data_IF_438789166075
#
_entry.id   IF_438789166075
#
_cell.length_a   1.000
_cell.length_b   1.000
_cell.length_c   1.000
_cell.angle_alpha   90.00
_cell.angle_beta   90.00
_cell.angle_gamma   90.00
#
_symmetry.space_group_name_H-M   'P 1'
#
loop_
_entity.id
_entity.type
_entity.pdbx_description
1 polymer ?
#
# COMPACT_ATOMS: atom_id res chain seq x y z
N UNK A 1 65.72 -54.63 -12.47
CA UNK A 1 64.68 -53.62 -12.38
C UNK A 1 64.07 -53.42 -11.11
N UNK A 2 64.38 -52.24 -10.50
CA UNK A 2 63.86 -52.17 -9.13
C UNK A 2 62.40 -50.64 -9.76
N UNK A 3 62.04 -50.90 -9.69
CA UNK A 3 60.53 -50.32 -10.01
C UNK A 3 60.27 -49.75 -8.52
N UNK A 4 60.66 -48.06 -8.60
CA UNK A 4 60.35 -47.36 -7.74
C UNK A 4 58.27 -46.77 -7.56
N UNK A 5 57.55 -47.03 -6.76
CA UNK A 5 56.26 -46.61 -6.93
C UNK A 5 56.20 -45.60 -5.82
N UNK A 6 56.34 -44.16 -6.28
CA UNK A 6 55.55 -42.76 -5.88
C UNK A 6 54.22 -42.78 -5.65
N UNK A 7 53.75 -43.06 -3.94
CA UNK A 7 52.58 -42.73 -3.88
C UNK A 7 52.08 -41.35 -3.84
N UNK A 8 51.07 -40.62 -4.67
CA UNK A 8 51.27 -38.52 -4.33
C UNK A 8 49.80 -39.13 -3.44
N UNK A 9 50.36 -38.19 -2.34
CA UNK A 9 49.22 -38.63 -1.52
C UNK A 9 48.89 -36.92 -1.86
N UNK A 10 47.38 -36.97 -2.25
CA UNK A 10 46.36 -35.59 -2.66
C UNK A 10 45.86 -35.13 -1.14
N UNK A 11 46.37 -33.84 -1.16
CA UNK A 11 45.95 -32.68 -0.31
C UNK A 11 44.53 -32.54 -1.02
N UNK A 12 43.61 -33.20 -0.32
CA UNK A 12 42.21 -32.86 -0.96
C UNK A 12 41.52 -31.41 0.53
N UNK A 13 42.03 -30.41 0.09
CA UNK A 13 41.41 -29.33 0.57
C UNK A 13 39.82 -29.68 1.01
N UNK A 14 39.03 -29.82 1.38
CA UNK A 14 37.54 -29.56 1.37
C UNK A 14 37.49 -28.00 1.99
N UNK A 15 37.32 -27.03 0.87
CA UNK A 15 37.14 -25.67 0.74
C UNK A 15 35.60 -25.57 1.14
N UNK A 16 35.29 -25.09 2.37
CA UNK A 16 33.60 -24.33 2.47
C UNK A 16 32.91 -24.10 1.50
N UNK A 17 32.20 -24.89 0.44
CA UNK A 17 31.94 -23.73 -0.50
C UNK A 17 30.62 -23.34 0.60
N UNK A 18 30.45 -21.78 0.79
CA UNK A 18 29.35 -21.09 1.66
C UNK A 18 28.50 -21.00 0.14
N UNK A 19 27.98 -21.86 0.31
CA UNK A 19 26.46 -21.75 -0.41
C UNK A 19 25.83 -20.35 -0.03
N UNK A 20 25.58 -19.33 -0.92
CA UNK A 20 24.71 -17.99 -0.50
C UNK A 20 23.42 -17.99 0.35
N UNK A 21 22.79 -17.53 1.08
CA UNK A 21 21.79 -17.50 1.86
C UNK A 21 20.81 -17.16 0.26
N UNK A 22 19.57 -18.38 0.35
CA UNK A 22 19.04 -17.92 -0.97
C UNK A 22 17.40 -17.55 -0.05
N UNK A 23 16.37 -16.03 -0.33
CA UNK A 23 15.04 -16.00 -0.21
C UNK A 23 14.30 -16.03 -1.03
N UNK A 24 12.55 -16.24 -0.84
CA UNK A 24 11.75 -15.79 -1.26
C UNK A 24 10.85 -16.12 -0.35
N UNK A 25 9.54 -15.58 -0.51
CA UNK A 25 8.09 -15.42 -0.26
C UNK A 25 7.80 -14.11 1.10
N UNK A 26 7.63 -14.78 1.88
CA UNK A 26 7.11 -13.44 3.09
C UNK A 26 8.34 -13.91 4.08
N UNK A 27 9.33 -12.82 3.73
CA UNK A 27 10.56 -13.00 4.96
C UNK A 27 10.49 -12.01 6.20
N UNK A 28 8.91 -10.85 6.40
CA UNK A 28 8.93 -10.73 7.99
C UNK A 28 7.91 -10.82 8.51
N UNK A 29 8.10 -10.85 9.93
CA UNK A 29 6.91 -11.37 10.64
C UNK A 29 6.47 -9.97 11.48
N UNK A 30 5.48 -9.88 11.78
CA UNK A 30 4.45 -8.84 11.78
C UNK A 30 3.74 -8.92 13.27
N UNK A 31 4.15 -8.08 13.90
CA UNK A 31 3.21 -7.88 15.50
C UNK A 31 2.38 -6.33 15.47
N UNK A 32 1.22 -6.54 15.98
CA UNK A 32 0.65 -4.99 16.70
C UNK A 32 0.92 -4.53 17.89
N UNK A 33 1.65 -3.46 18.10
CA UNK A 33 1.98 -2.89 19.00
C UNK A 33 1.15 -2.35 19.87
N UNK A 34 1.08 -2.73 20.99
CA UNK A 34 -0.22 -2.65 22.03
C UNK A 34 0.21 -1.43 23.15
N UNK A 35 1.21 -0.95 23.18
CA UNK A 35 1.74 0.27 23.81
C UNK A 35 3.20 0.09 24.47
N UNK A 36 3.44 1.51 25.19
CA UNK A 36 4.61 1.69 25.97
C UNK A 36 4.89 0.43 27.20
N UNK A 37 5.99 -0.36 26.86
CA UNK A 37 5.84 -0.96 28.24
C UNK A 37 6.66 -0.37 29.48
N UNK A 38 6.92 -1.02 30.49
CA UNK A 38 7.68 -1.07 31.60
C UNK A 38 8.50 -0.04 32.15
N UNK A 39 9.21 -0.15 31.19
CA UNK A 39 10.64 0.79 30.65
C UNK A 39 10.74 2.07 29.60
N UNK A 40 11.43 2.61 30.26
CA UNK A 40 11.14 3.78 28.80
C UNK A 40 11.61 3.56 27.23
N UNK A 41 12.08 2.25 27.32
CA UNK A 41 12.90 1.55 26.29
C UNK A 41 12.74 0.38 25.50
N UNK A 42 11.14 0.03 26.42
CA UNK A 42 10.29 -0.85 26.21
C UNK A 42 9.07 -0.96 25.59
N UNK A 43 8.69 -1.54 24.77
CA UNK A 43 7.11 -1.48 24.25
C UNK A 43 6.45 -3.34 23.99
N UNK A 44 5.14 -3.16 24.06
CA UNK A 44 4.15 -4.67 24.12
C UNK A 44 4.04 -4.70 23.02
N UNK A 45 3.76 -6.19 22.40
CA UNK A 45 3.99 -6.54 21.15
C UNK A 45 2.45 -7.51 21.60
N UNK A 46 1.68 -7.75 20.70
CA UNK A 46 0.82 -9.20 20.53
C UNK A 46 1.53 -10.56 20.22
N UNK A 47 2.51 -10.33 19.54
CA UNK A 47 3.48 -11.38 19.03
C UNK A 47 4.80 -11.26 19.51
N UNK A 48 5.40 -11.59 20.65
CA UNK A 48 6.57 -11.72 21.63
C UNK A 48 7.95 -12.33 20.32
N UNK A 49 7.11 -13.92 20.14
CA UNK A 49 7.88 -14.86 19.65
C UNK A 49 8.48 -14.74 18.28
N UNK A 50 7.91 -13.76 17.39
CA UNK A 50 8.63 -13.22 16.43
C UNK A 50 10.20 -12.62 16.86
N UNK A 51 10.18 -11.87 17.51
CA UNK A 51 11.45 -11.26 18.15
C UNK A 51 12.08 -11.66 18.92
N UNK A 52 13.19 -12.52 18.93
CA UNK A 52 14.01 -12.93 19.35
C UNK A 52 15.31 -12.23 20.07
N UNK A 53 15.87 -12.42 21.27
CA UNK A 53 16.61 -11.76 21.69
C UNK A 53 17.87 -11.50 20.75
N UNK A 54 18.45 -9.92 20.42
CA UNK A 54 19.47 -10.06 19.17
C UNK A 54 18.16 -9.41 18.08
N UNK A 55 17.73 -9.25 17.80
CA UNK A 55 17.03 -9.28 16.43
C UNK A 55 16.39 -7.68 16.50
N UNK A 56 16.63 -7.51 15.12
CA UNK A 56 16.60 -5.98 14.70
C UNK A 56 15.09 -5.81 14.30
N UNK A 57 14.13 -5.06 14.33
CA UNK A 57 12.80 -4.58 14.35
C UNK A 57 12.78 -3.12 13.68
N UNK A 58 11.68 -2.91 13.23
CA UNK A 58 11.47 -1.76 12.60
C UNK A 58 9.86 -1.63 13.48
N UNK A 59 9.55 -0.26 14.12
CA UNK A 59 8.59 0.31 14.25
C UNK A 59 7.92 1.40 13.13
N UNK A 60 6.71 1.30 12.94
CA UNK A 60 5.82 1.84 12.14
C UNK A 60 4.40 1.59 12.44
N UNK A 61 3.99 3.41 12.02
CA UNK A 61 2.56 3.81 12.27
C UNK A 61 1.95 3.95 11.32
N UNK A 62 1.14 3.19 10.91
CA UNK A 62 0.46 3.17 9.50
C UNK A 62 -0.86 4.22 9.73
N UNK A 63 -1.43 4.32 10.27
CA UNK A 63 -2.42 5.37 10.40
C UNK A 63 -2.24 6.53 11.41
N UNK A 64 -3.54 7.31 11.70
CA UNK A 64 -3.83 8.33 12.73
C UNK A 64 -3.97 9.73 12.01
N UNK A 65 -3.84 9.64 11.04
CA UNK A 65 -4.08 11.14 10.57
C UNK A 65 -5.53 11.76 11.09
N UNK A 66 -4.92 13.16 11.43
CA UNK A 66 -6.86 13.66 11.44
C UNK A 66 -7.23 14.50 10.06
N UNK A 67 -8.65 14.55 9.98
CA UNK A 67 -9.08 14.74 8.48
C UNK A 67 -10.34 15.59 9.15
N UNK A 68 -10.22 16.46 8.13
CA UNK A 68 -11.67 17.83 7.73
C UNK A 68 -12.91 16.73 7.57
N UNK A 69 -13.88 16.69 8.72
CA UNK A 69 -14.89 15.60 8.71
C UNK A 69 -16.43 16.31 7.85
N UNK A 70 -16.76 17.52 7.74
CA UNK A 70 -17.58 18.33 7.13
C UNK A 70 -18.06 17.89 6.14
N UNK A 71 -19.27 17.93 5.93
CA UNK A 71 -20.24 17.66 4.68
C UNK A 71 -19.76 18.13 3.33
N UNK A 72 -18.77 18.61 2.86
CA UNK A 72 -18.33 19.77 2.30
C UNK A 72 -17.16 19.12 0.94
N UNK A 73 -16.46 19.92 0.14
CA UNK A 73 -15.48 20.11 -0.40
C UNK A 73 -13.90 19.68 0.36
N UNK A 74 -13.91 19.77 1.70
CA UNK A 74 -12.88 19.74 2.42
C UNK A 74 -12.50 18.59 2.68
N UNK A 75 -13.90 17.61 2.83
CA UNK A 75 -13.78 16.56 3.42
C UNK A 75 -12.61 15.36 3.08
N UNK A 76 -11.94 14.64 4.12
CA UNK A 76 -10.71 14.36 3.89
C UNK A 76 -9.74 14.90 3.25
N UNK A 77 -9.03 16.49 3.64
CA UNK A 77 -7.79 17.11 3.99
C UNK A 77 -7.29 16.73 5.07
N UNK A 78 -6.35 16.38 5.00
CA UNK A 78 -5.50 16.07 5.99
C UNK A 78 -5.21 17.14 6.96
N UNK A 79 -5.42 17.41 8.33
CA UNK A 79 -5.16 18.52 9.24
C UNK A 79 -4.19 18.15 10.43
N UNK A 80 -3.82 16.91 10.40
CA UNK A 80 -2.81 16.57 11.16
C UNK A 80 -2.38 14.94 10.51
N UNK A 81 -0.82 14.76 10.03
CA UNK A 81 -0.38 13.62 10.21
C UNK A 81 -0.62 12.40 11.35
N UNK A 82 -0.81 12.88 12.85
CA UNK A 82 -0.91 12.21 14.05
C UNK A 82 0.24 10.85 13.94
N UNK A 83 1.03 11.07 13.31
CA UNK A 83 2.17 10.30 13.67
C UNK A 83 2.12 9.06 12.90
N UNK A 84 1.51 9.01 11.42
CA UNK A 84 1.21 8.01 10.08
C UNK A 84 2.36 8.57 9.32
N UNK A 85 3.09 7.33 9.12
CA UNK A 85 4.57 7.04 8.55
C UNK A 85 5.60 7.73 9.08
N UNK A 86 5.73 7.68 10.64
CA UNK A 86 6.80 7.24 11.46
C UNK A 86 7.57 6.60 11.32
N UNK A 87 8.44 6.09 11.75
CA UNK A 87 9.32 4.80 11.65
C UNK A 87 10.91 5.24 12.74
N UNK A 88 11.06 3.98 13.22
CA UNK A 88 12.48 3.28 13.65
C UNK A 88 12.90 2.34 13.94
N UNK A 89 13.85 2.40 13.87
CA UNK A 89 14.79 0.68 13.29
C UNK A 89 15.50 0.58 15.00
N UNK A 90 15.39 -0.70 15.73
CA UNK A 90 15.99 -0.56 16.90
C UNK A 90 15.87 -2.55 16.88
N UNK A 91 16.57 -2.60 17.88
CA UNK A 91 17.09 -4.17 18.14
C UNK A 91 16.75 -4.30 19.72
N UNK A 92 16.16 -5.92 19.72
CA UNK A 92 15.72 -6.23 20.96
C UNK A 92 16.55 -6.76 22.05
N UNK A 93 16.94 -6.01 23.23
CA UNK A 93 17.77 -6.42 23.82
C UNK A 93 17.38 -7.69 25.03
N UNK A 94 16.08 -7.43 25.01
CA UNK A 94 15.47 -8.87 26.09
C UNK A 94 14.07 -8.63 26.00
N UNK A 95 13.50 -9.94 26.10
CA UNK A 95 12.07 -10.71 25.63
C UNK A 95 11.16 -10.97 27.06
N UNK A 96 10.57 -9.84 27.76
CA UNK A 96 10.20 -10.43 29.02
C UNK A 96 8.13 -10.26 28.98
N UNK A 97 7.86 -11.96 28.78
CA UNK A 97 6.47 -12.23 28.45
C UNK A 97 6.39 -11.44 26.90
N UNK A 98 4.94 -10.40 26.92
CA UNK A 98 4.60 -9.32 25.78
C UNK A 98 5.89 -8.67 25.52
N UNK A 99 6.38 -7.98 26.20
CA UNK A 99 7.89 -6.96 26.46
C UNK A 99 8.80 -7.24 26.07
N UNK A 100 9.15 -6.27 24.93
CA UNK A 100 10.41 -6.00 24.11
C UNK A 100 11.03 -5.35 25.05
N UNK A 101 11.84 -5.51 25.60
CA UNK A 101 13.21 -4.58 25.99
C UNK A 101 14.18 -4.20 24.82
N UNK A 102 13.98 -2.50 24.44
CA UNK A 102 15.17 -2.23 23.62
C UNK A 102 16.09 -1.53 23.65
N UNK A 103 17.43 -1.92 22.68
CA UNK A 103 18.23 -1.51 23.06
C UNK A 103 18.57 -0.41 23.24
N UNK A 104 17.61 0.86 22.37
CA UNK A 104 17.65 2.47 22.40
C UNK A 104 16.18 2.92 22.60
N UNK A 105 16.17 3.96 23.53
CA UNK A 105 14.88 4.95 23.83
C UNK A 105 14.52 5.45 22.23
N UNK A 106 12.82 4.87 22.43
CA UNK A 106 12.30 5.92 20.96
C UNK A 106 12.32 7.31 21.19
N UNK A 107 12.23 7.38 19.61
CA UNK A 107 12.32 8.94 19.82
C UNK A 107 10.82 9.34 19.16
N UNK A 108 10.13 8.81 18.76
CA UNK A 108 8.92 9.06 18.29
C UNK A 108 7.94 8.55 19.48
N UNK A 109 6.75 9.20 18.90
CA UNK A 109 5.66 8.43 19.93
C UNK A 109 4.76 7.71 19.05
N UNK A 110 4.46 6.59 19.18
CA UNK A 110 3.73 5.54 19.06
C UNK A 110 2.34 5.27 19.61
N UNK A 111 1.04 5.11 18.76
CA UNK A 111 -0.09 5.13 19.23
C UNK A 111 -0.80 3.86 18.78
N UNK A 112 -1.02 2.91 20.17
CA UNK A 112 -2.23 1.67 19.27
C UNK A 112 -3.30 2.24 18.30
N UNK A 113 -3.73 3.32 18.75
CA UNK A 113 -4.98 3.87 17.66
C UNK A 113 -4.25 4.35 16.44
N UNK A 114 -3.26 4.59 16.42
CA UNK A 114 -2.20 4.69 14.83
C UNK A 114 -1.88 3.89 14.15
N UNK A 115 -2.63 2.68 14.36
CA UNK A 115 -2.72 0.71 13.64
C UNK A 115 -0.89 0.63 13.59
N UNK A 116 -0.21 0.93 14.67
CA UNK A 116 1.14 0.82 14.91
C UNK A 116 1.06 -0.37 14.59
N UNK A 117 2.60 -0.87 14.16
CA UNK A 117 2.69 -2.36 13.94
C UNK A 117 4.71 -2.36 14.48
N UNK A 118 4.80 -3.46 14.63
CA UNK A 118 6.34 -3.83 14.88
C UNK A 118 6.41 -5.26 13.84
N UNK A 119 7.35 -4.91 13.15
CA UNK A 119 8.23 -5.42 11.54
C UNK A 119 9.38 -6.34 12.42
N UNK A 120 9.58 -7.67 12.45
CA UNK A 120 10.89 -8.14 12.36
C UNK A 120 11.58 -8.22 10.80
N UNK A 121 12.74 -7.36 11.39
CA UNK A 121 14.02 -7.32 10.16
C UNK A 121 15.31 -7.96 9.93
N UNK A 122 14.89 -9.06 9.15
CA UNK A 122 16.18 -10.06 8.90
C UNK A 122 17.83 -9.38 8.54
N UNK A 123 18.34 -10.12 8.85
CA UNK A 123 19.92 -9.24 8.43
C UNK A 123 20.38 -10.31 8.25
N UNK A 124 21.27 -10.15 6.43
CA UNK A 124 22.09 -10.93 6.22
C UNK A 124 24.01 -10.31 5.80
N UNK A 125 24.69 -10.99 6.12
CA UNK A 125 25.98 -10.56 5.47
C UNK A 125 26.02 -10.42 3.84
N UNK A 126 25.60 -11.63 2.96
CA UNK A 126 25.04 -11.33 1.98
C UNK A 126 24.04 -12.22 1.53
N UNK A 127 23.20 -11.92 0.53
CA UNK A 127 21.76 -12.47 0.04
C UNK A 127 21.09 -12.72 -1.33
N UNK A 128 20.82 -13.75 -1.55
CA UNK A 128 20.41 -13.62 -3.01
C UNK A 128 18.22 -13.69 -2.84
N UNK A 129 17.60 -12.75 -3.97
CA UNK A 129 16.60 -12.97 -4.02
C UNK A 129 16.30 -14.19 -5.28
N UNK A 130 16.14 -15.39 -5.08
CA UNK A 130 16.15 -16.49 -5.80
C UNK A 130 14.41 -16.52 -6.43
N UNK A 131 13.42 -16.19 -5.78
CA UNK A 131 12.40 -16.26 -5.78
C UNK A 131 11.54 -14.96 -5.17
N UNK A 132 10.69 -14.21 -6.10
CA UNK A 132 9.46 -13.26 -5.59
C UNK A 132 9.82 -12.77 -3.79
N UNK A 133 10.27 -12.17 -3.29
CA UNK A 133 10.27 -11.39 -1.50
C UNK A 133 9.17 -10.67 -1.80
N UNK A 134 7.88 -11.52 -0.86
CA UNK A 134 6.51 -10.33 -0.95
C UNK A 134 5.98 -9.93 0.57
N UNK A 135 5.14 -9.07 0.97
CA UNK A 135 4.45 -8.47 1.83
C UNK A 135 3.66 -9.38 1.87
N UNK A 136 3.20 -9.61 3.31
CA UNK A 136 1.73 -9.97 3.67
C UNK A 136 0.97 -8.93 3.30
N UNK A 137 -0.51 -9.15 2.77
CA UNK A 137 -1.60 -7.82 2.29
C UNK A 137 -1.62 -7.01 3.46
N UNK A 138 -1.81 -5.77 3.80
CA UNK A 138 -2.53 -5.18 4.91
C UNK A 138 -3.73 -5.64 4.89
N UNK A 139 -3.96 -6.06 6.50
CA UNK A 139 -5.51 -6.70 7.20
C UNK A 139 -6.24 -5.42 8.21
N UNK A 140 -5.58 -4.24 7.66
CA UNK A 140 -6.20 -3.39 8.56
C UNK A 140 -5.53 -3.11 10.04
N UNK A 141 -4.56 -3.78 10.58
CA UNK A 141 -4.01 -4.20 11.80
C UNK A 141 -2.57 -4.05 11.23
N UNK A 142 -2.09 -5.25 10.72
CA UNK A 142 -0.22 -5.36 10.06
C UNK A 142 -0.30 -5.87 8.90
N UNK A 143 1.21 -5.54 8.31
CA UNK A 143 1.46 -5.73 6.92
C UNK A 143 1.89 -5.29 6.22
N UNK A 144 1.67 -5.25 4.71
CA UNK A 144 1.89 -3.70 4.43
C UNK A 144 3.33 -3.52 4.02
N UNK A 145 4.41 -4.16 4.22
CA UNK A 145 6.11 -3.60 4.80
C UNK A 145 6.62 -4.87 4.30
N UNK A 146 7.81 -4.76 3.42
CA UNK A 146 8.92 -5.54 3.31
C UNK A 146 10.34 -4.83 3.63
N UNK A 147 10.64 -5.33 4.45
CA UNK A 147 12.25 -4.69 5.43
C UNK A 147 13.03 -5.73 5.83
N UNK A 148 14.55 -5.33 5.16
CA UNK A 148 15.53 -6.30 5.26
C UNK A 148 16.96 -5.71 5.36
N UNK A 149 17.65 -6.01 6.16
CA UNK A 149 19.59 -4.98 6.30
C UNK A 149 20.21 -6.57 5.37
N UNK A 150 21.28 -6.25 4.89
CA UNK A 150 21.85 -6.61 3.86
C UNK A 150 23.40 -5.84 4.13
N UNK A 151 24.45 -6.35 4.84
CA UNK A 151 25.51 -5.53 5.38
C UNK A 151 26.45 -5.66 3.76
N UNK A 152 26.61 -6.66 2.90
CA UNK A 152 27.45 -6.61 2.24
C UNK A 152 26.16 -7.30 0.81
N UNK A 153 26.39 -7.72 -0.17
CA UNK A 153 25.71 -7.59 -1.03
C UNK A 153 24.17 -8.04 -1.05
N UNK A 154 23.49 -7.30 -1.65
CA UNK A 154 22.05 -8.44 -1.95
C UNK A 154 21.79 -8.55 -3.70
N UNK A 155 21.56 -10.05 -4.37
CA UNK A 155 21.28 -9.98 -5.53
C UNK A 155 20.00 -10.36 -5.81
N UNK A 156 19.38 -9.61 -7.04
CA UNK A 156 17.76 -9.66 -7.22
C UNK A 156 17.98 -10.08 -8.61
N UNK A 157 17.87 -11.74 -8.54
CA UNK A 157 17.39 -12.36 -9.72
C UNK A 157 15.95 -12.34 -9.84
N UNK A 158 14.88 -12.29 -8.60
CA UNK A 158 13.89 -12.23 -8.21
C UNK A 158 13.59 -10.48 -7.95
N UNK A 159 12.62 -10.31 -7.73
CA UNK A 159 11.81 -9.37 -7.17
C UNK A 159 11.53 -8.98 -5.75
N UNK A 160 11.83 -7.56 -5.13
CA UNK A 160 11.03 -6.96 -4.11
C UNK A 160 9.66 -6.84 -4.59
N UNK A 161 8.58 -7.13 -3.96
CA UNK A 161 7.22 -6.51 -4.75
C UNK A 161 6.31 -6.85 -3.17
N UNK A 162 5.84 -5.47 -2.73
CA UNK A 162 4.73 -5.26 -2.28
C UNK A 162 4.29 -4.69 -3.26
N UNK A 163 3.56 -5.02 -4.43
CA UNK A 163 2.38 -4.14 -5.12
C UNK A 163 0.90 -4.54 -4.42
N UNK A 164 0.10 -3.62 -3.95
CA UNK A 164 -1.17 -4.02 -3.74
C UNK A 164 -1.03 -4.53 -2.66
N UNK A 165 0.03 -4.39 -1.77
CA UNK A 165 -0.39 -4.83 -0.20
C UNK A 165 -0.33 -3.92 0.54
N UNK A 166 -0.35 -2.43 0.32
CA UNK A 166 -0.53 -1.35 1.19
C UNK A 166 -2.60 -1.33 1.19
N UNK A 167 -3.31 0.00 1.78
CA UNK A 167 -4.14 0.39 2.19
C UNK A 167 -5.08 -0.57 1.16
N UNK A 168 -6.48 -1.06 2.20
CA UNK A 168 -7.30 -1.53 0.44
C UNK A 168 -8.51 -0.97 0.33
N UNK A 169 -8.51 -1.10 -1.35
CA UNK A 169 -9.58 -0.50 -1.61
C UNK A 169 -10.74 -0.51 -0.93
N UNK A 170 -11.75 0.39 -1.65
CA UNK A 170 -13.45 0.30 -1.00
C UNK A 170 -13.83 -1.18 -1.57
N UNK A 171 -14.73 -1.79 -0.86
CA UNK A 171 -15.53 -2.74 -1.36
C UNK A 171 -16.45 -2.39 -2.54
N UNK A 172 -16.72 -3.01 -2.89
CA UNK A 172 -17.75 -3.54 -4.29
C UNK A 172 -18.97 -3.65 -2.99
N UNK A 173 -20.80 -2.92 -3.31
CA UNK A 173 -21.27 -2.95 -2.68
C UNK A 173 -22.46 -2.76 -3.65
N UNK A 174 -23.16 -4.32 -3.70
CA UNK A 174 -24.91 -3.75 -4.25
C UNK A 174 -26.00 -3.55 -4.04
N UNK A 175 -26.30 -2.49 -4.50
CA UNK A 175 -27.22 -1.29 -3.52
C UNK A 175 -28.82 -1.57 -4.32
N UNK A 176 -29.87 -1.64 -4.00
CA UNK A 176 -30.85 -1.18 -4.26
C UNK A 176 -31.46 0.29 -4.33
N UNK A 177 -30.88 1.08 -5.57
CA UNK A 177 -31.01 2.15 -5.60
C UNK A 177 -32.68 2.78 -6.03
N UNK A 178 -32.83 3.85 -5.36
CA UNK A 178 -34.12 4.20 -5.65
C UNK A 178 -34.15 6.20 -6.18
N UNK A 179 -32.93 5.89 -7.02
CA UNK A 179 -32.57 7.26 -7.51
C UNK A 179 -34.04 7.53 -8.48
N UNK A 180 -33.98 9.20 -8.42
CA UNK A 180 -35.34 9.75 -9.33
C UNK A 180 -34.37 11.24 -9.52
N UNK A 181 -34.46 11.63 -10.52
CA UNK A 181 -34.40 12.99 -11.22
C UNK A 181 -34.43 14.45 -10.08
N UNK A 182 -35.25 13.79 -9.32
CA UNK A 182 -35.46 14.82 -7.80
C UNK A 182 -34.55 14.95 -6.64
N UNK A 183 -33.93 13.68 -7.07
CA UNK A 183 -33.13 13.28 -5.61
C UNK A 183 -31.59 13.48 -5.97
N UNK A 184 -30.83 14.42 -5.17
CA UNK A 184 -29.66 14.43 -5.20
C UNK A 184 -29.02 13.79 -4.53
N UNK A 185 -27.90 12.72 -4.56
CA UNK A 185 -27.24 11.73 -3.60
C UNK A 185 -25.28 12.98 -4.26
N UNK A 186 -25.09 13.93 -3.37
CA UNK A 186 -24.25 14.94 -4.03
C UNK A 186 -23.33 15.11 -2.13
N UNK A 187 -23.09 14.55 -1.11
CA UNK A 187 -22.92 14.33 0.04
C UNK A 187 -21.34 13.64 -0.39
N UNK A 188 -20.49 13.83 0.64
CA UNK A 188 -19.11 13.84 0.49
C UNK A 188 -18.68 11.90 1.64
N UNK A 189 -19.89 12.18 2.65
CA UNK A 189 -19.91 10.73 3.60
C UNK A 189 -21.69 10.45 3.71
N UNK A 190 -21.62 8.91 3.35
CA UNK A 190 -23.07 8.39 3.98
C UNK A 190 -22.54 7.10 5.22
N UNK A 191 -23.49 7.30 5.80
CA UNK A 191 -23.10 5.95 6.75
C UNK A 191 -23.36 4.58 6.13
N UNK A 192 -22.74 3.36 6.97
CA UNK A 192 -22.74 2.49 6.11
C UNK A 192 -24.00 1.32 5.78
N UNK A 193 -24.21 1.13 5.05
CA UNK A 193 -25.95 0.54 4.51
C UNK A 193 -26.76 1.82 3.43
N UNK A 194 -25.79 2.99 3.31
CA UNK A 194 -26.53 3.84 2.65
C UNK A 194 -26.38 3.73 0.97
N UNK A 195 -27.92 3.86 0.40
CA UNK A 195 -27.53 3.43 -0.70
C UNK A 195 -26.78 4.33 -1.71
N UNK A 196 -26.56 5.59 -1.14
CA UNK A 196 -26.02 6.86 -2.32
C UNK A 196 -25.06 6.97 -2.42
N UNK A 197 -24.16 6.22 -1.90
CA UNK A 197 -22.61 6.11 -1.90
C UNK A 197 -22.03 4.95 -2.04
N UNK A 198 -20.57 4.74 -2.43
CA UNK A 198 -20.20 3.48 -2.59
C UNK A 198 -19.15 3.76 -1.56
N UNK A 199 -18.31 2.43 -1.29
CA UNK A 199 -17.57 2.74 -0.03
C UNK A 199 -16.51 3.48 -0.67
N UNK A 200 -15.57 3.87 0.19
CA UNK A 200 -14.16 4.60 0.45
C UNK A 200 -12.92 3.97 0.34
N UNK A 201 -11.67 3.74 0.05
CA UNK A 201 -10.94 3.17 -0.24
C UNK A 201 -10.02 3.78 1.21
N UNK A 202 -9.53 2.91 1.82
CA UNK A 202 -8.51 2.94 3.04
C UNK A 202 -7.77 4.12 3.05
N UNK A 203 -7.01 4.58 3.86
CA UNK A 203 -5.89 5.37 4.32
C UNK A 203 -5.37 6.09 5.65
N UNK A 204 -4.48 6.98 5.70
CA UNK A 204 -3.47 7.18 6.61
C UNK A 204 -4.99 7.63 7.86
N UNK A 205 -6.06 7.97 7.53
CA UNK A 205 -6.70 8.55 8.39
C UNK A 205 -7.46 7.27 8.53
N UNK A 206 -7.68 6.92 10.19
CA UNK A 206 -8.58 5.71 10.44
C UNK A 206 -10.01 5.47 9.81
N UNK A 207 -10.79 4.77 9.56
CA UNK A 207 -11.91 4.34 8.83
C UNK A 207 -13.08 5.13 10.24
N UNK A 208 -13.85 5.82 9.48
CA UNK A 208 -14.63 6.84 10.57
C UNK A 208 -15.95 6.19 10.65
N UNK A 209 -16.56 5.79 11.61
CA UNK A 209 -17.79 5.21 11.63
C UNK A 209 -19.01 6.45 11.47
N UNK A 210 -20.02 5.64 10.49
CA UNK A 210 -20.84 6.92 10.14
C UNK A 210 -20.63 7.49 8.66
N UNK A 211 -19.32 7.38 8.23
CA UNK A 211 -18.94 7.94 7.07
C UNK A 211 -17.86 7.49 6.02
N UNK A 212 -18.26 5.58 6.23
CA UNK A 212 -17.45 4.97 5.79
C UNK A 212 -18.04 5.09 4.02
N UNK A 213 -18.76 5.73 3.48
CA UNK A 213 -19.55 5.68 2.37
C UNK A 213 -19.45 6.90 1.63
N UNK A 214 -19.76 7.56 0.04
CA UNK A 214 -19.70 8.59 -0.63
C UNK A 214 -18.77 9.05 -0.98
N UNK A 215 -18.37 10.25 -1.42
CA UNK A 215 -17.38 10.58 -2.70
C UNK A 215 -16.07 11.34 -1.92
N UNK A 216 -16.43 12.43 -0.83
CA UNK A 216 -15.33 12.51 -0.16
C UNK A 216 -14.07 11.72 0.14
N UNK A 217 -12.73 11.74 -0.12
CA UNK A 217 -11.79 11.22 0.39
C UNK A 217 -11.25 10.66 1.72
N UNK A 218 -10.98 9.68 1.58
CA UNK A 218 -10.54 9.11 3.54
C UNK A 218 -8.93 9.54 4.00
N UNK A 219 -8.15 11.15 3.95
CA UNK A 219 -7.10 11.02 3.21
C UNK A 219 -6.54 10.83 2.37
N UNK A 220 -5.79 10.26 1.77
CA UNK A 220 -5.06 9.42 0.95
C UNK A 220 -5.77 8.20 0.39
N UNK A 221 -6.87 7.69 1.14
CA UNK A 221 -7.63 6.69 0.24
C UNK A 221 -8.59 7.63 -0.96
N UNK A 222 -8.62 6.75 -1.96
CA UNK A 222 -10.38 7.40 -2.79
C UNK A 222 -11.53 7.62 -2.05
N UNK A 223 -12.09 8.54 -2.57
CA UNK A 223 -13.67 8.32 -1.93
C UNK A 223 -14.64 7.28 -3.14
N UNK A 224 -16.18 7.11 -2.47
CA UNK A 224 -16.55 5.89 -3.54
C UNK A 224 -17.38 7.43 -4.31
N UNK A 225 -17.77 6.57 -5.60
CA UNK A 225 -18.93 7.44 -6.20
C UNK A 225 -20.14 7.06 -5.69
N UNK A 226 -20.89 8.22 -5.91
CA UNK A 226 -22.05 8.25 -5.28
C UNK A 226 -22.88 7.77 -6.15
N UNK A 227 -23.93 7.48 -6.01
CA UNK A 227 -25.30 7.09 -6.80
C UNK A 227 -25.38 8.65 -7.94
N UNK A 228 -26.18 8.21 -9.07
CA UNK A 228 -26.33 6.94 -9.66
C UNK A 228 -25.06 6.72 -10.47
N UNK A 229 -24.40 5.48 -10.51
CA UNK A 229 -23.24 4.83 -10.81
C UNK A 229 -22.27 5.36 -11.33
N UNK A 230 -21.66 6.25 -10.39
CA UNK A 230 -20.67 7.19 -10.90
C UNK A 230 -19.22 6.52 -10.30
N UNK A 231 -17.86 6.49 -10.55
CA UNK A 231 -16.80 5.92 -10.45
C UNK A 231 -16.65 6.41 -9.34
N UNK A 232 -15.36 5.51 -8.96
CA UNK A 232 -15.07 6.00 -7.43
C UNK A 232 -13.09 6.37 -7.69
N UNK A 233 -13.13 7.28 -6.86
CA UNK A 233 -11.91 8.52 -7.12
C UNK A 233 -10.84 7.29 -6.90
N UNK A 234 -9.79 7.53 -7.43
CA UNK A 234 -8.08 6.90 -7.32
C UNK A 234 -7.97 7.49 -5.88
N UNK A 235 -6.97 5.94 -5.27
CA UNK A 235 -6.49 6.22 -3.90
C UNK A 235 -4.34 6.71 -4.63
N UNK A 236 -4.38 8.03 -3.63
CA UNK A 236 -3.06 8.40 -3.24
C UNK A 236 -1.97 8.43 -2.64
N UNK A 237 -0.64 8.71 -2.58
CA UNK A 237 0.54 8.90 -1.70
C UNK A 237 0.91 10.17 -1.70
N UNK A 238 1.79 10.64 -1.88
CA UNK A 238 2.56 12.25 -2.12
C UNK A 238 1.66 12.90 -2.95
N UNK A 239 1.47 12.55 -4.30
CA UNK A 239 0.72 12.88 -4.90
C UNK A 239 -1.12 12.90 -4.80
N UNK A 240 -2.40 13.53 -5.41
CA UNK A 240 -3.33 13.16 -5.19
C UNK A 240 -4.01 12.19 -6.23
N UNK A 241 -4.43 11.31 -6.18
CA UNK A 241 -5.15 10.40 -6.60
C UNK A 241 -6.29 11.48 -7.89
N UNK A 242 -6.47 10.97 -9.09
CA UNK A 242 -7.67 10.80 -9.76
C UNK A 242 -9.08 10.93 -9.21
N UNK A 243 -9.73 11.58 -9.80
CA UNK A 243 -11.31 11.76 -9.86
C UNK A 243 -11.78 10.67 -10.81
N UNK A 244 -13.12 10.23 -10.39
CA UNK A 244 -13.91 9.07 -10.92
C UNK A 244 -14.90 10.07 -12.13
N UNK A 245 -15.11 9.34 -12.66
CA UNK A 245 -16.20 9.84 -14.16
C UNK A 245 -17.83 9.67 -13.61
N UNK A 246 -18.23 10.51 -14.11
CA UNK A 246 -19.90 11.18 -13.76
C UNK A 246 -20.56 10.18 -14.44
N UNK A 247 -21.40 9.62 -14.27
CA UNK A 247 -22.64 8.91 -15.11
C UNK A 247 -23.91 10.06 -15.65
N UNK A 248 -23.94 9.86 -17.09
CA UNK A 248 -24.74 10.74 -18.35
C UNK A 248 -25.79 10.08 -18.45
N UNK A 249 -27.35 10.22 -17.99
CA UNK A 249 -28.63 9.30 -18.36
C UNK A 249 -29.58 10.23 -19.14
N UNK A 250 -29.24 9.64 -20.62
CA UNK A 250 -29.55 10.67 -21.46
C UNK A 250 -31.25 10.61 -22.06
N UNK A 251 -31.84 10.15 -20.84
CA UNK A 251 -33.69 10.32 -21.07
C UNK A 251 -33.97 11.24 -20.34
N UNK A 252 -35.31 11.87 -20.63
CA UNK A 252 -35.67 12.56 -19.65
C UNK A 252 -36.07 12.60 -18.46
N UNK A 253 -35.79 13.34 -17.42
CA UNK A 253 -36.10 12.90 -15.77
C UNK A 253 -35.69 11.63 -15.53
N UNK A 254 -34.32 10.94 -16.11
CA UNK A 254 -33.32 9.74 -16.17
C UNK A 254 -32.65 10.39 -14.83
N UNK A 255 -31.86 9.05 -14.59
CA UNK A 255 -31.09 9.32 -13.24
C UNK A 255 -29.48 9.84 -13.45
N UNK A 256 -29.23 10.97 -13.34
CA UNK A 256 -27.72 11.46 -13.60
C UNK A 256 -26.64 10.86 -12.30
N UNK A 257 -25.62 10.68 -12.47
CA UNK A 257 -24.67 10.57 -11.19
C UNK A 257 -23.54 11.69 -11.36
N UNK A 258 -23.43 12.98 -11.58
CA UNK A 258 -22.60 14.09 -11.31
C UNK A 258 -21.72 13.92 -10.13
N UNK A 259 -21.68 13.21 -9.05
CA UNK A 259 -20.96 13.26 -8.02
C UNK A 259 -20.03 11.89 -7.98
N UNK A 260 -19.14 11.95 -8.87
CA UNK A 260 -18.38 11.03 -8.44
C UNK A 260 -17.33 10.80 -7.73
N UNK A 261 -16.14 10.12 -6.76
CA UNK A 261 -15.76 9.79 -5.89
C UNK A 261 -14.55 10.83 -6.43
N UNK A 262 -14.44 11.45 -5.03
CA UNK A 262 -12.82 12.75 -5.42
C UNK A 262 -11.79 11.79 -5.00
N UNK A 263 -10.84 11.58 -6.05
CA UNK A 263 -9.14 11.26 -5.79
C UNK A 263 -8.83 11.37 -4.09
N UNK A 264 -8.04 10.07 -3.77
CA UNK A 264 -7.23 10.26 -2.59
C UNK A 264 -6.42 11.93 -2.06
N UNK A 265 -6.19 12.01 -0.93
CA UNK A 265 -5.58 13.48 -1.05
C UNK A 265 -3.88 13.33 -0.75
N UNK A 266 -3.02 13.98 -1.67
CA UNK A 266 -1.85 14.10 -1.51
C UNK A 266 -1.35 14.62 0.14
N UNK A 267 -0.91 13.69 1.47
CA UNK A 267 -0.44 14.55 2.53
C UNK A 267 0.86 15.24 2.07
N UNK A 268 0.98 16.52 3.01
CA UNK A 268 2.45 16.63 3.31
C UNK A 268 2.95 15.72 3.84
N UNK A 269 3.72 15.11 3.63
CA UNK A 269 4.86 14.06 4.57
C UNK A 269 5.82 15.09 4.91
N UNK A 270 6.80 14.62 6.05
CA UNK A 270 8.04 14.74 5.71
C UNK A 270 9.16 14.05 5.36
N UNK A 271 10.67 14.72 4.99
CA UNK A 271 11.38 14.16 3.76
C UNK A 271 11.86 12.48 4.51
N UNK A 272 11.37 12.18 5.76
CA UNK A 272 12.01 10.79 5.96
C UNK A 272 10.55 9.97 6.30
N UNK A 273 9.09 10.20 6.37
CA UNK A 273 7.71 9.56 6.17
C UNK A 273 7.66 8.57 5.31
N UNK A 274 7.35 7.53 5.73
CA UNK A 274 6.58 6.16 4.31
C UNK A 274 5.41 5.85 5.15
N UNK A 275 4.40 5.90 3.45
CA UNK A 275 2.71 6.11 4.24
C UNK A 275 2.87 5.06 2.82
N UNK A 276 2.14 3.89 2.69
CA UNK A 276 1.50 3.16 2.15
C UNK A 276 0.45 3.56 1.47
N UNK A 277 0.29 3.44 -0.20
CA UNK A 277 -0.42 4.00 -0.89
C UNK A 277 -1.95 3.51 -0.61
N UNK A 278 -2.55 4.80 -0.86
CA UNK A 278 -4.16 4.93 -0.11
C UNK A 278 -5.17 3.89 -1.46
N UNK A 279 -5.80 3.46 -1.04
CA UNK A 279 -6.96 2.47 -1.58
C UNK A 279 -7.61 3.02 -2.37
N UNK A 280 -7.90 2.66 -3.88
CA UNK A 280 -8.88 3.35 -4.91
C UNK A 280 -10.27 3.31 -4.24
N UNK A 281 -11.45 4.55 -4.38
CA UNK A 281 -12.78 3.95 -3.81
C UNK A 281 -13.43 2.91 -4.26
N UNK A 282 -14.54 2.07 -4.09
CA UNK A 282 -15.53 1.87 -5.33
C UNK A 282 -16.35 2.52 -6.21
N UNK A 283 -16.57 2.34 -7.04
CA UNK A 283 -17.79 2.66 -8.24
C UNK A 283 -19.07 2.41 -7.44
N UNK A 284 -20.04 3.27 -7.70
CA UNK A 284 -21.90 3.25 -7.27
C UNK A 284 -22.11 1.85 -8.18
N UNK A 285 -22.51 1.08 -7.79
CA UNK A 285 -23.04 -0.65 -8.80
C UNK A 285 -24.48 -0.89 -8.32
N UNK A 286 -25.60 -1.34 -8.85
CA UNK A 286 -26.59 -1.59 -8.42
C UNK A 286 -26.91 -2.98 -9.90
N UNK A 287 -26.30 -3.61 -10.70
CA UNK A 287 -25.97 -4.41 -11.08
C UNK A 287 -25.19 -5.86 -10.69
N UNK A 288 -24.50 -5.63 -9.73
CA UNK A 288 -23.58 -6.72 -9.38
C UNK A 288 -22.10 -6.71 -9.96
N UNK A 289 -22.10 -5.82 -10.23
CA UNK A 289 -20.53 -5.67 -10.91
C UNK A 289 -19.44 -5.69 -10.27
N UNK A 290 -18.30 -5.96 -10.81
CA UNK A 290 -16.70 -6.03 -9.87
C UNK A 290 -16.50 -4.64 -9.70
N UNK A 291 -17.19 -3.14 -9.14
CA UNK A 291 -17.06 -2.21 -9.26
C UNK A 291 -15.47 -1.74 -7.77
N UNK A 292 -15.15 -2.66 -7.27
CA UNK A 292 -14.33 -2.37 -6.17
C UNK A 292 -13.26 -1.65 -6.45
N UNK A 293 -12.38 -0.95 -5.62
CA UNK A 293 -11.76 -0.27 -5.94
C UNK A 293 -10.00 -1.14 -5.38
N UNK A 294 -8.89 -0.80 -6.05
CA UNK A 294 -8.03 -1.20 -6.42
C UNK A 294 -7.07 -0.86 -4.57
N UNK A 295 -6.42 -1.73 -4.31
CA UNK A 295 -5.76 -1.65 -3.17
C UNK A 295 -4.48 -1.13 -3.80
N UNK A 296 -3.60 -0.28 -2.56
CA UNK A 296 -2.06 0.83 -3.22
C UNK A 296 -1.35 -0.31 -2.60
N UNK A 297 -0.42 0.00 -2.92
CA UNK A 297 1.37 -0.12 -2.60
C UNK A 297 1.81 -0.04 -1.21
N UNK A 298 2.42 -1.21 -0.99
CA UNK A 298 3.04 -1.58 0.20
C UNK A 298 4.59 -0.02 0.39
N UNK A 299 4.96 -0.71 1.57
CA UNK A 299 6.34 0.09 2.01
C UNK A 299 7.53 -1.00 1.63
N UNK A 300 8.96 -0.80 1.57
CA UNK A 300 9.44 -1.33 1.08
C UNK A 300 11.04 -0.85 1.58
N UNK A 301 11.30 -1.26 2.84
CA UNK A 301 12.87 -0.55 3.08
C UNK A 301 13.67 -1.48 3.49
N UNK A 302 14.98 -1.00 2.79
CA UNK A 302 16.01 -1.94 2.02
C UNK A 302 17.03 -1.02 2.74
N UNK A 303 17.77 -1.69 3.73
CA UNK A 303 19.34 -1.28 3.81
C UNK A 303 20.41 -2.70 3.05
N UNK A 304 21.27 -2.07 2.50
CA UNK A 304 22.66 -2.88 1.77
C UNK A 304 23.69 -2.28 1.33
N UNK A 305 24.70 -3.09 1.55
CA UNK A 305 25.79 -2.83 0.95
C UNK A 305 26.17 -2.31 -0.22
N UNK A 306 25.41 -2.73 -1.13
CA UNK A 306 25.10 -3.56 -2.64
C UNK A 306 24.42 -4.00 -3.01
N UNK A 307 23.29 -3.39 -4.06
CA UNK A 307 22.28 -4.10 -4.75
C UNK A 307 22.87 -4.37 -6.29
N UNK A 308 22.91 -5.81 -6.54
CA UNK A 308 23.01 -6.02 -7.92
C UNK A 308 21.61 -6.48 -8.63
N UNK A 309 21.33 -5.25 -9.45
CA UNK A 309 20.25 -5.84 -10.59
C UNK A 309 20.55 -7.44 -11.34
N UNK A 310 19.97 -8.09 -11.25
CA UNK A 310 20.42 -9.20 -12.04
C UNK A 310 18.91 -10.04 -12.82
N UNK A 311 18.16 -9.51 -12.86
CA UNK A 311 16.87 -9.89 -13.83
C UNK A 311 15.86 -9.43 -12.91
N UNK A 312 15.62 -9.34 -11.38
CA UNK A 312 15.02 -8.67 -10.29
C UNK A 312 14.62 -6.94 -10.83
N UNK A 313 13.34 -7.14 -9.34
CA UNK A 313 12.91 -5.32 -9.18
C UNK A 313 12.58 -4.82 -7.92
N UNK A 314 12.25 -3.86 -7.67
CA UNK A 314 11.58 -3.18 -6.41
C UNK A 314 10.53 -2.41 -6.51
N UNK A 315 9.28 -3.17 -6.03
CA UNK A 315 8.24 -2.52 -6.92
C UNK A 315 6.92 -2.45 -5.89
N UNK A 316 6.44 -1.37 -5.84
CA UNK A 316 5.46 -0.97 -4.65
C UNK A 316 4.59 -0.24 -5.94
N UNK A 317 3.87 -1.14 -6.43
CA UNK A 317 2.75 -0.14 -7.22
C UNK A 317 1.34 -0.51 -6.50
N UNK A 318 0.53 0.21 -7.02
CA UNK A 318 -0.94 0.22 -6.75
C UNK A 318 -1.80 -0.78 -7.77
N UNK A 319 -2.95 -1.28 -7.00
CA UNK A 319 -3.76 -2.16 -8.41
C UNK A 319 -4.51 -1.38 -9.21
N UNK A 320 -4.64 -1.71 -10.30
CA UNK A 320 -5.42 -1.22 -11.20
C UNK A 320 -7.11 -1.82 -10.61
N UNK A 321 -7.84 -0.95 -10.82
CA UNK A 321 -9.28 -1.43 -10.41
C UNK A 321 -9.78 -2.29 -11.79
N UNK A 322 -10.71 -3.14 -11.47
CA UNK A 322 -11.29 -4.17 -12.93
C UNK A 322 -12.00 -3.06 -14.15
N UNK A 323 -12.37 -3.64 -15.00
CA UNK A 323 -12.92 -3.10 -16.25
C UNK A 323 -14.91 -3.59 -15.56
N UNK A 324 -15.95 -2.60 -15.76
CA UNK A 324 -16.83 -3.35 -15.39
C UNK A 324 -18.02 -2.71 -16.52
N UNK A 325 -19.24 -3.60 -16.53
CA UNK A 325 -20.15 -3.35 -17.50
C UNK A 325 -21.61 -2.76 -16.46
N UNK A 326 -21.79 -1.79 -17.11
CA UNK A 326 -23.46 -1.11 -17.03
C UNK A 326 -23.22 -0.34 -15.52
N UNK A 327 -22.49 -0.32 -14.81
CA UNK A 327 -21.96 0.46 -13.14
C UNK A 327 -21.08 0.71 -13.47
N UNK A 328 -20.67 1.88 -12.35
CA UNK A 328 -19.75 3.00 -11.86
C UNK A 328 -18.43 1.72 -11.98
N UNK A 329 -17.03 2.39 -12.59
CA UNK A 329 -15.75 1.68 -12.76
C UNK A 329 -14.97 2.11 -10.81
N UNK A 330 -14.68 1.25 -10.56
CA UNK A 330 -13.68 1.50 -8.97
C UNK A 330 -12.08 2.43 -9.23
N UNK A 331 -12.05 3.19 -8.22
CA UNK A 331 -10.67 3.81 -8.43
C UNK A 331 -9.65 2.97 -8.56
N UNK A 332 -8.40 3.56 -9.28
CA UNK A 332 -6.99 2.28 -8.96
C UNK A 332 -5.84 2.68 -7.91
N UNK A 333 -5.48 2.19 -7.07
CA UNK A 333 -5.13 2.37 -5.72
C UNK A 333 -3.45 3.09 -5.64
N UNK A 334 -2.98 3.84 -5.18
CA UNK A 334 -2.14 4.66 -4.74
C UNK A 334 -0.70 3.51 -4.99
N UNK A 335 0.35 4.24 -5.69
CA UNK A 335 1.88 3.89 -5.20
C UNK A 335 2.09 3.92 -4.24
N UNK A 336 3.04 2.60 -3.05
CA UNK A 336 3.70 2.98 -1.86
C UNK A 336 4.93 3.88 -1.50
N UNK A 337 5.49 3.15 -0.76
CA UNK A 337 6.69 3.83 -0.68
C UNK A 337 7.98 3.18 -0.45
N UNK A 338 9.50 3.45 -1.11
CA UNK A 338 10.56 2.70 -1.04
C UNK A 338 11.39 3.87 -0.48
N UNK A 339 12.00 3.05 0.84
CA UNK A 339 13.27 3.55 1.36
C UNK A 339 14.25 2.50 0.88
N UNK A 340 15.42 3.56 0.16
CA UNK A 340 17.08 2.49 0.21
C UNK A 340 18.11 3.54 0.78
N UNK A 341 18.28 2.56 1.66
CA UNK A 341 19.65 2.55 2.22
C UNK A 341 20.89 1.61 1.95
N UNK A 342 20.98 2.32 0.49
CA UNK A 342 22.13 1.67 -0.29
C UNK A 342 23.46 2.39 -0.39
N UNK A 343 24.57 1.72 -0.38
CA UNK A 343 25.82 1.73 -0.91
C UNK A 343 26.60 2.15 -1.80
N UNK A 344 25.84 1.30 -3.12
CA UNK A 344 25.93 0.84 -4.75
C UNK A 344 25.30 0.23 -5.24
N UNK A 345 24.40 0.76 -6.09
CA UNK A 345 23.69 0.17 -7.61
C UNK A 345 24.73 -1.21 -8.54
N UNK A 346 24.48 -1.58 -8.85
CA UNK A 346 24.91 -2.61 -10.14
C UNK A 346 24.16 -3.06 -10.69
N UNK A 347 24.27 -2.98 -12.10
CA UNK A 347 23.24 -3.49 -13.39
C UNK A 347 22.35 -2.45 -13.60
N UNK A 348 21.15 -2.88 -14.38
CA UNK A 348 20.06 -1.42 -14.50
C UNK A 348 19.28 -1.33 -13.51
N UNK A 349 19.11 -0.69 -12.67
CA UNK A 349 17.97 -0.39 -11.40
C UNK A 349 16.51 -0.55 -12.37
N UNK A 350 15.85 -1.38 -11.46
CA UNK A 350 14.33 -1.27 -12.10
C UNK A 350 13.49 -1.07 -10.76
N UNK A 351 13.24 -0.17 -10.62
CA UNK A 351 12.51 0.09 -9.54
C UNK A 351 11.06 0.88 -9.60
N UNK A 352 9.93 0.69 -9.14
CA UNK A 352 9.09 1.49 -9.65
C UNK A 352 7.60 1.08 -8.48
N UNK A 353 6.93 2.48 -8.01
CA UNK A 353 5.70 2.62 -7.16
C UNK A 353 4.78 3.45 -8.09
N UNK A 354 4.01 2.52 -9.07
CA UNK A 354 3.12 3.24 -9.81
C UNK A 354 2.00 3.45 -9.46
N UNK A 355 1.05 4.07 -9.55
CA UNK A 355 -0.66 4.03 -9.41
C UNK A 355 -1.09 3.12 -10.21
N UNK A 356 -1.92 2.43 -9.93
CA UNK A 356 -3.07 1.81 -10.61
C UNK A 356 -3.96 2.47 -11.15
N UNK A 357 -4.38 1.71 -12.50
CA UNK A 357 -5.48 2.62 -13.68
C UNK A 357 -7.11 2.28 -13.04
N UNK A 358 -7.83 3.60 -13.20
CA UNK A 358 -9.12 3.56 -12.58
C UNK A 358 -9.73 2.60 -13.74
N UNK A 359 -11.10 1.63 -13.19
CA UNK A 359 -11.65 0.69 -14.10
C UNK A 359 -12.26 1.11 -14.57
N UNK A 360 -12.19 1.01 -16.22
CA UNK A 360 -13.05 1.00 -17.71
C UNK A 360 -14.38 0.65 -17.12
N UNK A 361 -15.25 1.05 -18.05
CA UNK A 361 -16.85 0.91 -18.19
C UNK A 361 -16.97 0.78 -19.41
N UNK A 362 -17.26 -0.27 -19.84
CA UNK A 362 -18.04 -0.87 -20.96
C UNK A 362 -19.93 -0.94 -21.01
N UNK A 363 -20.22 -0.13 -21.71
CA UNK A 363 -21.89 0.65 -21.67
C UNK A 363 -22.95 -0.81 -22.63
N UNK A 364 -21.88 -1.18 -23.20
CA UNK A 364 -22.51 -2.28 -24.07
C UNK A 364 -23.39 -2.10 -24.94
N UNK A 365 -23.71 -0.94 -25.94
CA UNK A 365 -24.30 -0.74 -26.84
C UNK A 365 -25.52 0.54 -25.97
N UNK A 366 -25.81 0.61 -24.83
CA UNK A 366 -26.69 1.45 -24.22
C UNK A 366 -26.50 2.97 -24.35
N UNK A 367 -27.10 3.70 -24.63
CA UNK A 367 -27.51 5.17 -24.58
C UNK A 367 -27.33 5.38 -23.35
N UNK A 368 -26.37 5.26 -22.60
CA UNK A 368 -25.63 5.79 -21.74
C UNK A 368 -23.86 5.47 -21.33
N UNK A 369 -23.94 6.59 -20.50
CA UNK A 369 -22.82 6.98 -20.20
C UNK A 369 -21.96 6.37 -18.55
N UNK A 370 -21.67 5.17 -18.17
CA UNK A 370 -21.85 5.10 -16.54
C UNK A 370 -20.15 5.89 -16.15
N UNK A 371 -20.03 6.10 -14.83
CA UNK A 371 -18.69 6.93 -14.42
C UNK A 371 -17.62 5.87 -14.33
N UNK A 372 -16.36 5.68 -15.34
CA UNK A 372 -15.71 4.93 -14.93
C UNK A 372 -14.48 5.46 -13.56
N UNK A 373 -13.87 4.52 -13.06
CA UNK A 373 -12.69 5.20 -12.29
C UNK A 373 -11.46 6.33 -12.04
N UNK A 374 -11.32 6.77 -11.39
CA UNK A 374 -9.99 7.64 -11.02
C UNK A 374 -9.04 6.64 -11.11
N UNK A 375 -7.61 7.58 -11.68
CA UNK A 375 -6.31 6.62 -11.75
C UNK A 375 -5.74 6.90 -10.64
N UNK A 376 -5.12 5.98 -9.33
CA UNK A 376 -4.28 6.22 -8.42
C UNK A 376 -2.82 7.11 -8.27
N UNK A 377 -2.46 7.43 -8.01
CA UNK A 377 -1.37 8.44 -8.15
C UNK A 377 0.08 7.66 -7.81
N UNK A 378 1.15 8.10 -8.29
CA UNK A 378 2.34 7.51 -8.21
C UNK A 378 2.88 7.46 -6.79
N UNK A 379 3.55 6.63 -6.01
CA UNK A 379 4.23 6.52 -5.11
C UNK A 379 5.86 7.25 -4.80
N UNK A 380 6.03 6.94 -3.89
CA UNK A 380 7.70 7.73 -2.92
C UNK A 380 8.62 7.13 -3.27
N UNK A 381 9.95 7.44 -3.58
CA UNK A 381 11.04 6.96 -3.28
C UNK A 381 12.21 7.87 -2.25
N UNK A 382 12.82 7.19 -1.08
CA UNK A 382 13.72 8.00 -0.57
C UNK A 382 14.90 6.81 -0.58
N UNK A 383 16.01 7.25 -1.07
CA UNK A 383 16.98 7.19 -1.50
C UNK A 383 18.62 7.54 -1.04
N UNK A 384 19.26 6.92 -0.26
CA UNK A 384 20.56 7.47 -0.13
C UNK A 384 21.85 7.62 -1.79
N UNK A 385 21.23 6.86 -2.49
CA UNK A 385 21.83 6.74 -3.81
C UNK A 385 21.27 7.79 -5.22
N UNK A 386 21.56 8.28 -5.94
CA UNK A 386 21.09 8.99 -6.93
C UNK A 386 20.54 7.50 -7.65
N UNK A 387 19.17 7.30 -7.59
CA UNK A 387 18.53 6.48 -8.45
C UNK A 387 17.64 6.68 -9.00
N UNK A 388 17.33 6.43 -10.75
CA UNK A 388 15.70 6.49 -11.16
C UNK A 388 14.44 5.38 -10.63
N UNK A 389 13.48 5.96 -10.60
CA UNK A 389 11.97 4.85 -10.55
C UNK A 389 11.39 5.40 -11.57
N UNK A 390 10.38 4.69 -11.36
CA UNK A 390 9.28 5.10 -12.23
C UNK A 390 7.86 5.09 -10.98
N UNK A 391 7.29 6.46 -10.95
CA UNK A 391 6.63 6.84 -9.74
C UNK A 391 5.51 7.72 -10.66
N UNK A 392 5.30 6.82 -11.70
CA UNK A 392 4.17 7.89 -12.76
C UNK A 392 2.34 7.25 -12.08
N UNK A 393 1.79 8.21 -12.12
CA UNK A 393 0.24 7.84 -11.92
C UNK A 393 -0.39 6.87 -12.13
N UNK A 394 -1.48 5.92 -12.39
CA UNK A 394 -2.06 5.52 -12.93
C UNK A 394 -3.41 5.98 -13.68
N UNK A 395 -3.67 5.59 -15.06
CA UNK A 395 -4.92 6.47 -15.87
C UNK A 395 -5.87 6.08 -15.34
N UNK A 396 -6.93 7.41 -15.87
CA UNK A 396 -8.28 7.26 -15.56
C UNK A 396 -8.68 6.44 -16.38
N UNK A 397 -9.72 5.69 -16.00
CA UNK A 397 -10.35 4.73 -16.73
C UNK A 397 -11.52 5.13 -18.23
N UNK A 398 -11.64 4.31 -18.56
CA UNK A 398 -12.86 5.19 -20.08
C UNK A 398 -13.99 4.69 -20.08
N UNK A 399 -15.09 5.54 -20.64
CA UNK A 399 -16.51 4.82 -20.95
C UNK A 399 -16.48 4.35 -22.17
N UNK A 400 -16.62 3.07 -22.60
CA UNK A 400 -16.87 3.01 -23.83
C UNK A 400 -18.10 1.91 -24.70
N UNK A 401 -17.75 1.78 -25.47
CA UNK A 401 -19.68 1.55 -26.18
C UNK A 401 -20.39 1.70 -25.85
N UNK A 402 -21.04 3.15 -25.21
CA UNK A 402 -21.94 4.14 -25.51
C UNK A 402 -22.41 4.38 -26.97
N UNK A 403 -24.44 4.29 -27.03
CA UNK A 403 -24.69 3.62 -28.19
C UNK A 403 -24.85 5.12 -28.87
#
# INVERSE_FOLDING_TARGET
MSARFFLFFGLLLSGKLICQPEISGVINQYARYQGTGSCPNSILVDQPAFFPEGSALLIIQMQGASIEEDNDSGFGNVTNLGGAGNYEINRVFAVNGNELVLEKNLLGPYSTGGNTQVVRVPEYDDVRVAGPVTAMPWNGQTGGVIALNVSGTLWLDAGLNASGAGFRGGASITVNSNCTFLTAANRYYYESGNWRGAPKGEGIAPVISGKELGRGAQANGGGGGNDHNSGGGGGANVAGGGQGGENDEPSFGGCDGFYPGKGGKGPSLTNTALIMGGGGGAGHQNNNAPSAGGNGGGIIVLQAGTVVFSGGSIQSNGISAQTVIGDGGGGGGGGGSIALGVGSFSGTPSIEAKGGNGGNVDNSGDDRCQGPGGGGSGGRLISSQTVSANLAGGGAGLSTNSG
#
